data_IF_402705258086
#
_entry.id   IF_402705258086
#
_cell.length_a   1.000
_cell.length_b   1.000
_cell.length_c   1.000
_cell.angle_alpha   90.00
_cell.angle_beta   90.00
_cell.angle_gamma   90.00
#
_symmetry.space_group_name_H-M   'P 1'
#
loop_
_entity.id
_entity.type
_entity.pdbx_description
1 polymer ?
#
# COMPACT_ATOMS: atom_id res chain seq x y z
N UNK A 1 -11.06 23.14 3.15
CA UNK A 1 -9.74 24.16 2.90
C UNK A 1 -10.17 25.59 3.13
N UNK A 2 -11.29 26.05 3.98
CA UNK A 2 -11.52 27.11 4.36
C UNK A 2 -11.45 27.32 5.74
N UNK A 3 -11.51 26.30 6.31
CA UNK A 3 -11.49 26.03 7.54
C UNK A 3 -9.93 25.64 8.40
N UNK A 4 -8.97 24.36 7.80
CA UNK A 4 -7.69 23.99 7.91
C UNK A 4 -6.61 24.70 6.96
N UNK A 5 -7.20 25.73 6.62
CA UNK A 5 -5.74 26.49 5.54
C UNK A 5 -4.86 25.28 4.94
N UNK A 6 -3.44 25.44 4.46
CA UNK A 6 -3.00 24.56 3.75
C UNK A 6 -2.85 22.88 4.16
N UNK A 7 -2.85 22.13 3.43
CA UNK A 7 -2.81 20.79 3.80
C UNK A 7 -0.84 20.17 3.23
N UNK A 8 0.25 19.87 4.32
CA UNK A 8 1.19 20.24 3.99
C UNK A 8 1.86 18.35 3.72
N UNK A 9 0.58 17.86 4.61
CA UNK A 9 0.83 16.31 4.53
C UNK A 9 -0.52 15.37 4.01
N UNK A 10 -0.66 14.72 3.02
CA UNK A 10 -1.92 14.02 2.66
C UNK A 10 -1.41 12.47 3.15
N UNK A 11 -1.68 11.79 4.21
CA UNK A 11 -1.98 10.54 4.53
C UNK A 11 -3.16 9.45 3.82
N UNK A 12 -3.20 8.87 2.51
CA UNK A 12 -4.14 7.79 2.14
C UNK A 12 -3.77 6.17 2.89
N UNK A 13 -4.65 6.77 3.71
CA UNK A 13 -4.83 5.80 5.22
C UNK A 13 -6.23 4.80 5.31
N UNK A 14 -7.01 5.35 4.42
CA UNK A 14 -8.04 4.50 4.11
C UNK A 14 -8.39 3.19 3.30
N UNK A 15 -8.83 2.03 3.54
CA UNK A 15 -8.75 0.82 3.30
C UNK A 15 -9.36 -0.14 3.88
N UNK A 16 -10.12 -1.31 3.00
CA UNK A 16 -10.68 -2.36 3.35
C UNK A 16 -10.66 -3.86 2.72
N UNK A 17 -11.02 -4.53 3.42
CA UNK A 17 -10.68 -5.66 3.04
C UNK A 17 -12.35 -6.49 2.82
N UNK A 18 -13.22 -6.54 1.68
CA UNK A 18 -14.36 -6.77 1.75
C UNK A 18 -14.74 -8.42 1.71
N UNK A 19 -13.98 -9.02 1.49
CA UNK A 19 -13.71 -10.48 1.29
C UNK A 19 -12.63 -11.20 1.67
N UNK A 20 -12.48 -12.61 2.51
CA UNK A 20 -11.68 -13.64 2.25
C UNK A 20 -12.13 -15.06 1.47
N UNK A 21 -12.44 -14.92 0.46
CA UNK A 21 -13.16 -15.87 -0.55
C UNK A 21 -12.56 -15.99 -2.29
N UNK A 22 -12.58 -17.54 -2.41
CA UNK A 22 -12.44 -17.26 -4.18
C UNK A 22 -12.79 -16.19 -4.97
N UNK A 23 -11.93 -16.32 -6.07
CA UNK A 23 -12.80 -14.99 -6.86
C UNK A 23 -14.04 -15.05 -7.59
N UNK A 24 -14.09 -16.57 -7.98
CA UNK A 24 -15.59 -16.97 -8.12
C UNK A 24 -16.64 -16.52 -7.50
N UNK A 25 -16.47 -16.62 -5.99
CA UNK A 25 -17.51 -16.79 -4.81
C UNK A 25 -17.09 -14.83 -4.72
N UNK A 26 -16.50 -13.93 -5.37
CA UNK A 26 -16.83 -12.58 -4.63
C UNK A 26 -17.75 -12.15 -5.06
N UNK A 27 -18.39 -11.15 -4.83
CA UNK A 27 -19.91 -10.33 -5.24
C UNK A 27 -19.19 -9.13 -6.60
N UNK A 28 -20.14 -8.65 -7.51
CA UNK A 28 -19.72 -7.81 -8.04
C UNK A 28 -19.83 -6.34 -7.33
N UNK A 29 -20.38 -6.47 -5.98
CA UNK A 29 -20.25 -5.24 -5.31
C UNK A 29 -18.87 -5.09 -3.95
N UNK A 30 -18.94 -6.34 -4.07
CA UNK A 30 -17.49 -6.54 -3.26
C UNK A 30 -16.25 -5.96 -3.49
N UNK A 31 -16.05 -6.61 -5.28
CA UNK A 31 -15.04 -6.12 -6.04
C UNK A 31 -15.19 -4.64 -6.39
N UNK A 32 -16.52 -4.24 -6.76
CA UNK A 32 -16.18 -2.11 -7.21
C UNK A 32 -16.24 -1.61 -5.74
N UNK A 33 -16.68 -2.38 -4.23
CA UNK A 33 -16.19 -1.50 -3.29
C UNK A 33 -15.19 -1.55 -2.81
N UNK A 34 -14.27 -2.53 -3.17
CA UNK A 34 -12.59 -3.01 -2.61
C UNK A 34 -11.77 -1.35 -3.87
N UNK A 35 -12.14 -2.22 -5.05
CA UNK A 35 -11.62 -1.09 -6.06
C UNK A 35 -11.83 -0.10 -5.67
N UNK A 36 -12.97 0.99 -5.07
CA UNK A 36 -13.18 2.41 -5.09
C UNK A 36 -12.60 2.87 -3.66
N UNK A 37 -12.27 2.09 -2.71
CA UNK A 37 -11.82 2.64 -1.07
C UNK A 37 -10.75 2.29 -1.71
N UNK A 38 -9.63 1.18 -2.25
CA UNK A 38 -8.73 0.94 -1.41
C UNK A 38 -8.01 2.08 -2.93
N UNK A 39 -8.08 1.89 -4.24
CA UNK A 39 -7.32 2.53 -5.01
C UNK A 39 -8.04 3.68 -5.63
N UNK A 40 -9.19 4.17 -5.87
CA UNK A 40 -9.78 5.35 -6.71
C UNK A 40 -10.08 5.60 -5.84
N UNK A 41 -10.93 6.60 -4.39
CA UNK A 41 -10.42 7.30 -3.17
C UNK A 41 -8.82 7.88 -3.38
N UNK A 42 -8.06 7.04 -2.99
CA UNK A 42 -6.57 7.69 -2.73
C UNK A 42 -6.36 8.47 -4.05
N UNK A 43 -7.01 8.66 -5.30
CA UNK A 43 -6.47 9.11 -6.05
C UNK A 43 -7.38 10.59 -6.18
N UNK A 44 -8.40 10.14 -6.13
CA UNK A 44 -9.52 11.07 -6.27
C UNK A 44 -9.08 12.27 -4.76
N UNK A 45 -8.78 11.99 -3.53
CA UNK A 45 -8.35 13.02 -2.63
C UNK A 45 -7.05 13.57 -2.89
N UNK A 46 -6.29 12.89 -3.31
CA UNK A 46 -4.70 13.65 -3.95
C UNK A 46 -4.68 14.40 -5.10
N UNK A 47 -6.07 14.16 -6.04
CA UNK A 47 -6.10 15.17 -7.55
C UNK A 47 -6.90 16.44 -6.76
N UNK A 48 -7.92 16.16 -5.74
CA UNK A 48 -8.12 17.94 -5.37
C UNK A 48 -6.94 18.57 -4.45
N UNK A 49 -6.32 17.59 -3.80
CA UNK A 49 -5.37 18.30 -3.00
C UNK A 49 -3.88 18.61 -3.69
N UNK A 50 -3.49 18.07 -4.53
CA UNK A 50 -1.99 18.22 -5.09
C UNK A 50 -1.99 19.21 -5.85
N UNK A 51 -2.77 20.31 -6.68
CA UNK A 51 -2.67 21.12 -7.03
C UNK A 51 -2.18 22.21 -6.29
N UNK A 52 -2.72 22.70 -4.85
CA UNK A 52 -2.48 23.05 -4.38
C UNK A 52 -1.04 23.39 -3.53
N UNK A 53 -0.63 22.21 -3.36
CA UNK A 53 0.88 21.66 -3.03
C UNK A 53 1.88 22.30 -3.64
N UNK A 54 1.57 21.68 -5.75
CA UNK A 54 2.49 22.21 -6.40
C UNK A 54 2.61 23.67 -6.76
N UNK A 55 1.37 24.84 -6.47
CA UNK A 55 1.71 25.95 -6.61
C UNK A 55 2.18 25.97 -5.48
N UNK A 56 2.38 26.35 -4.23
CA UNK A 56 3.44 26.20 -3.13
C UNK A 56 4.84 26.49 -3.26
N UNK A 57 4.77 24.79 -4.19
CA UNK A 57 5.85 24.24 -4.19
C UNK A 57 6.83 23.39 -2.93
N UNK A 58 5.40 22.98 -2.82
CA UNK A 58 6.11 21.77 -1.41
C UNK A 58 4.71 21.06 -1.43
N UNK A 59 5.05 19.96 -0.36
CA UNK A 59 4.03 18.92 0.08
C UNK A 59 4.26 17.85 0.20
N UNK A 60 3.83 16.54 1.01
CA UNK A 60 4.15 15.32 1.53
C UNK A 60 2.66 14.17 1.13
N UNK A 61 2.94 13.32 0.18
CA UNK A 61 1.83 12.38 -0.30
C UNK A 61 1.74 11.15 0.01
N UNK A 62 1.53 10.32 1.32
CA UNK A 62 1.76 9.46 2.01
C UNK A 62 0.69 8.25 1.44
N UNK A 63 1.25 7.26 0.66
CA UNK A 63 -0.29 6.62 0.63
C UNK A 63 0.45 4.97 0.96
N UNK A 64 -1.05 4.31 1.91
CA UNK A 64 -0.90 3.24 2.65
C UNK A 64 -1.45 2.50 1.50
N UNK A 65 -0.37 1.39 1.09
CA UNK A 65 -0.85 0.38 0.04
C UNK A 65 -0.37 -1.02 1.11
N UNK A 66 0.10 -2.05 1.03
CA UNK A 66 0.17 -3.01 1.50
C UNK A 66 0.85 -4.40 0.73
N UNK A 67 1.70 -5.00 1.90
CA UNK A 67 2.69 -6.43 1.15
C UNK A 67 1.70 -7.20 -0.06
N UNK A 68 0.89 -7.11 0.57
CA UNK A 68 -0.46 -8.22 -0.32
C UNK A 68 -0.61 -6.99 -1.97
N UNK A 69 -0.12 -6.12 -2.09
CA UNK A 69 0.29 -4.69 -3.29
C UNK A 69 1.58 -5.45 -3.81
N UNK A 70 2.65 -6.48 -3.36
CA UNK A 70 3.67 -7.40 -4.01
C UNK A 70 3.59 -8.22 -4.00
N UNK A 71 2.53 -9.19 -3.51
CA UNK A 71 2.73 -10.86 -3.29
C UNK A 71 0.82 -11.22 -3.63
N UNK A 72 1.37 -12.45 -4.34
CA UNK A 72 0.18 -13.16 -4.95
C UNK A 72 -0.97 -13.68 -3.12
N UNK A 73 -2.04 -13.99 -3.30
CA UNK A 73 -2.42 -14.28 -1.56
C UNK A 73 -3.67 -14.64 -2.01
N UNK A 74 -4.01 -16.50 -1.85
CA UNK A 74 -5.32 -16.60 -2.42
C UNK A 74 -6.26 -16.04 -1.26
N UNK A 75 -7.67 -15.84 -1.74
CA UNK A 75 -8.83 -15.39 -1.51
C UNK A 75 -8.78 -14.06 -1.31
N UNK A 76 -7.72 -13.53 -1.92
CA UNK A 76 -7.30 -11.80 -1.48
C UNK A 76 -7.28 -11.17 -3.06
N UNK A 77 -7.90 -11.37 -3.95
CA UNK A 77 -6.97 -11.17 -5.27
C UNK A 77 -7.76 -9.95 -5.72
N UNK A 78 -8.89 -9.40 -5.13
CA UNK A 78 -9.67 -7.99 -5.37
C UNK A 78 -8.54 -7.27 -4.80
N UNK A 79 -8.10 -7.37 -3.26
CA UNK A 79 -7.52 -7.07 -2.78
C UNK A 79 -5.87 -6.54 -2.76
N UNK A 80 -5.63 -7.40 -3.11
CA UNK A 80 -4.45 -7.73 -4.16
C UNK A 80 -4.32 -6.42 -5.25
N UNK A 81 -5.40 -6.66 -6.07
CA UNK A 81 -5.30 -5.72 -7.51
C UNK A 81 -5.19 -4.26 -6.90
N UNK A 82 -6.35 -4.13 -5.81
CA UNK A 82 -6.53 -2.50 -5.34
C UNK A 82 -5.27 -2.34 -4.93
N UNK A 83 -4.64 -3.09 -4.11
CA UNK A 83 -2.92 -2.64 -3.05
C UNK A 83 -2.16 -2.23 -4.14
N UNK A 84 -1.74 -3.24 -5.54
CA UNK A 84 -0.74 -3.69 -6.66
C UNK A 84 -1.09 -2.02 -7.50
N UNK A 85 -2.32 -1.71 -7.62
CA UNK A 85 -2.99 -0.59 -8.22
C UNK A 85 -2.43 0.74 -7.30
N UNK A 86 -2.43 0.87 -6.41
CA UNK A 86 -1.98 1.85 -5.21
C UNK A 86 -1.08 2.31 -5.18
N UNK A 87 0.59 0.80 -5.62
CA UNK A 87 1.41 0.87 -5.67
C UNK A 87 1.88 1.96 -7.03
N UNK A 88 1.24 0.80 -8.07
CA UNK A 88 1.71 1.68 -9.55
C UNK A 88 1.45 2.63 -9.66
N UNK A 89 0.37 2.91 -8.87
CA UNK A 89 -0.10 4.64 -9.23
C UNK A 89 0.82 5.47 -8.49
N UNK A 90 1.13 5.07 -7.04
CA UNK A 90 1.90 6.06 -6.26
C UNK A 90 3.81 6.12 -7.30
N UNK A 91 3.93 4.71 -7.50
CA UNK A 91 5.37 4.87 -7.99
C UNK A 91 4.90 6.03 -9.61
N UNK A 92 4.13 5.92 -10.34
CA UNK A 92 3.98 6.91 -11.93
C UNK A 92 3.86 8.15 -11.12
N UNK A 93 3.09 8.44 -9.90
CA UNK A 93 2.87 10.01 -9.83
C UNK A 93 3.94 10.48 -9.39
N UNK A 94 4.86 9.67 -8.70
CA UNK A 94 6.28 10.20 -7.94
C UNK A 94 7.12 10.40 -9.22
N UNK A 95 7.21 9.78 -10.28
CA UNK A 95 7.68 10.05 -11.26
C UNK A 95 7.54 11.19 -12.07
N UNK A 96 6.50 11.26 -12.29
CA UNK A 96 5.43 12.40 -12.90
C UNK A 96 6.40 13.74 -12.39
N UNK A 97 5.92 13.77 -10.75
CA UNK A 97 6.29 15.04 -9.61
C UNK A 97 8.12 15.17 -9.85
N UNK A 98 9.00 14.48 -10.15
CA UNK A 98 10.06 14.45 -10.38
C UNK A 98 10.45 15.14 -11.72
N UNK A 99 10.00 14.57 -13.04
CA UNK A 99 9.97 14.57 -14.30
C UNK A 99 10.22 16.38 -14.53
N UNK A 100 8.73 16.99 -13.52
CA UNK A 100 8.36 18.07 -13.45
C UNK A 100 9.81 19.10 -12.49
N UNK A 101 10.23 18.59 -12.03
CA UNK A 101 11.25 19.07 -10.49
C UNK A 101 10.68 19.50 -9.82
N UNK A 102 9.25 19.01 -9.56
CA UNK A 102 8.04 19.63 -8.01
C UNK A 102 9.10 19.01 -6.53
N UNK A 103 9.12 20.00 -5.79
CA UNK A 103 9.49 19.36 -4.23
C UNK A 103 8.00 19.03 -3.73
N UNK A 104 7.22 18.13 -4.40
CA UNK A 104 6.15 17.43 -3.66
C UNK A 104 6.65 15.99 -3.58
N UNK A 105 6.78 15.38 -2.29
CA UNK A 105 7.25 13.93 -2.51
C UNK A 105 6.26 13.00 -2.26
N UNK A 106 6.54 11.83 -2.46
CA UNK A 106 5.85 10.94 -2.48
C UNK A 106 6.48 9.80 -1.58
N UNK A 107 5.59 8.95 -0.83
CA UNK A 107 6.33 7.63 0.03
C UNK A 107 4.79 6.97 -0.30
N UNK A 108 5.35 5.45 -0.80
CA UNK A 108 4.51 4.69 -0.46
C UNK A 108 4.88 3.70 0.58
N UNK A 109 3.84 2.85 1.62
CA UNK A 109 4.22 2.25 2.69
C UNK A 109 3.56 1.19 2.07
N UNK A 110 3.95 0.11 2.60
CA UNK A 110 3.96 -1.59 2.14
C UNK A 110 4.01 -2.29 3.15
N UNK A 111 2.69 -2.02 4.38
CA UNK A 111 2.89 -2.88 5.69
C UNK A 111 2.84 -4.43 5.51
N UNK A 112 3.11 -5.34 6.28
CA UNK A 112 2.64 -6.93 6.28
C UNK A 112 1.63 -6.34 6.96
N UNK A 113 0.68 -7.68 7.53
CA UNK A 113 -0.54 -7.95 8.33
C UNK A 113 -0.34 -6.90 9.99
N UNK A 114 -1.15 -5.88 10.37
CA UNK A 114 -1.13 -4.86 11.56
C UNK A 114 -2.66 -5.86 12.33
N UNK A 115 -2.23 -5.45 13.86
CA UNK A 115 -3.28 -6.13 14.43
C UNK A 115 -3.88 -4.84 14.98
N UNK A 116 -5.32 -4.99 13.95
CA UNK A 116 -6.36 -3.40 13.82
C UNK A 116 -7.28 -3.74 14.02
N UNK A 117 -7.89 -5.35 14.01
CA UNK A 117 -9.16 -6.41 13.50
C UNK A 117 -9.03 -6.28 11.93
N UNK A 118 -8.71 -6.00 10.98
CA UNK A 118 -9.35 -5.65 9.77
C UNK A 118 -8.78 -7.62 9.21
N UNK A 119 -7.67 -7.92 9.76
CA UNK A 119 -7.42 -9.44 9.77
C UNK A 119 -7.29 -10.27 10.43
N UNK A 120 -8.55 -10.00 11.50
CA UNK A 120 -8.58 -11.22 12.57
C UNK A 120 -8.37 -12.79 12.15
N UNK A 121 -7.79 -13.33 13.21
CA UNK A 121 -7.86 -14.50 12.31
C UNK A 121 -6.48 -15.18 11.59
N UNK A 122 -6.03 -14.38 11.34
CA UNK A 122 -4.26 -14.40 9.80
C UNK A 122 -3.70 -15.08 10.74
N UNK A 123 -3.37 -16.54 10.36
CA UNK A 123 -1.91 -16.92 11.04
C UNK A 123 -0.90 -16.68 10.25
N UNK A 124 0.26 -15.81 10.60
CA UNK A 124 1.34 -15.80 10.12
C UNK A 124 2.40 -16.44 10.86
N UNK A 125 2.97 -17.40 10.79
CA UNK A 125 3.65 -18.71 11.16
C UNK A 125 5.27 -17.78 11.84
N UNK A 126 5.70 -17.23 10.96
CA UNK A 126 6.90 -17.16 10.53
C UNK A 126 7.75 -15.54 10.96
N UNK A 127 6.44 -14.30 10.40
CA UNK A 127 6.50 -12.94 10.42
C UNK A 127 5.34 -12.22 11.35
N UNK A 128 5.89 -11.98 12.26
CA UNK A 128 5.05 -11.59 13.33
C UNK A 128 3.79 -10.76 13.18
N UNK A 129 2.11 -10.66 13.07
CA UNK A 129 1.73 -9.84 13.11
C UNK A 129 2.12 -8.42 13.47
N UNK A 130 2.27 -7.52 13.30
CA UNK A 130 3.03 -5.79 13.58
C UNK A 130 1.63 -4.85 14.67
N UNK A 131 2.25 -4.17 15.50
CA UNK A 131 2.05 -3.33 16.38
C UNK A 131 1.29 -2.16 15.29
N UNK A 132 -0.08 -1.50 15.65
CA UNK A 132 -0.08 -0.55 15.30
C UNK A 132 1.11 0.79 15.42
N UNK A 133 1.08 1.01 16.47
CA UNK A 133 1.82 1.78 16.85
C UNK A 133 3.67 1.49 16.70
N UNK A 134 3.92 0.84 15.93
CA UNK A 134 5.54 0.41 15.42
C UNK A 134 5.35 1.10 14.11
N UNK A 135 4.13 0.32 13.37
CA UNK A 135 4.04 0.94 11.71
C UNK A 135 3.66 2.15 11.37
N UNK A 136 2.86 2.83 12.52
CA UNK A 136 2.75 4.48 12.57
C UNK A 136 4.21 5.27 12.56
N UNK A 137 4.78 4.64 13.63
CA UNK A 137 6.49 5.32 13.90
C UNK A 137 7.26 5.06 12.50
N UNK A 138 6.97 4.23 11.76
CA UNK A 138 7.75 3.82 10.53
C UNK A 138 7.24 4.30 9.25
N UNK A 139 5.70 4.91 9.51
CA UNK A 139 5.16 5.79 8.82
C UNK A 139 5.84 7.53 8.50
N UNK A 140 5.73 7.88 9.92
CA UNK A 140 6.19 9.29 10.16
C UNK A 140 7.89 9.35 9.94
N UNK A 141 8.59 8.38 10.14
CA UNK A 141 9.88 8.24 9.73
C UNK A 141 9.91 8.39 8.23
N UNK A 142 8.87 7.74 7.61
CA UNK A 142 9.41 7.75 6.10
C UNK A 142 8.62 8.80 5.59
N UNK A 143 7.75 9.71 5.81
CA UNK A 143 7.40 11.01 5.13
C UNK A 143 8.62 11.73 5.78
N UNK A 144 9.38 11.84 6.83
CA UNK A 144 10.37 12.82 7.82
C UNK A 144 11.64 12.60 7.27
N UNK A 145 12.12 11.68 6.41
CA UNK A 145 12.89 11.49 5.45
C UNK A 145 12.95 11.39 4.46
N UNK A 146 11.56 11.87 3.51
CA UNK A 146 11.19 11.61 1.95
C UNK A 146 11.38 10.61 1.44
N UNK A 147 11.22 9.40 2.26
CA UNK A 147 11.21 8.01 1.30
C UNK A 147 10.35 7.73 0.59
N UNK A 148 11.22 7.47 -0.98
CA UNK A 148 10.02 6.98 -1.89
C UNK A 148 8.70 5.61 -1.45
N UNK A 149 10.00 4.44 -0.75
CA UNK A 149 9.22 2.97 -0.57
C UNK A 149 9.66 3.11 0.90
N UNK A 150 8.75 2.32 1.47
CA UNK A 150 8.75 1.97 2.81
C UNK A 150 7.68 0.23 2.95
N UNK A 151 8.86 -0.66 2.92
CA UNK A 151 8.54 -1.98 3.31
C UNK A 151 8.42 -2.33 4.78
N UNK A 152 7.17 -2.64 5.05
CA UNK A 152 7.71 -3.17 6.71
C UNK A 152 7.03 -4.64 7.09
N UNK A 153 7.74 -5.12 7.60
CA UNK A 153 9.31 -5.39 8.06
C UNK A 153 10.37 -5.13 6.57
N UNK A 154 11.43 -4.61 7.16
CA UNK A 154 12.41 -4.02 6.36
C UNK A 154 12.68 -5.14 4.72
N UNK A 155 12.44 -6.25 5.35
CA UNK A 155 12.89 -7.45 4.11
C UNK A 155 11.71 -7.51 3.19
N UNK A 156 10.87 -6.96 3.73
CA UNK A 156 9.63 -6.21 2.40
C UNK A 156 10.05 -5.32 1.73
N UNK A 157 11.28 -4.46 1.41
CA UNK A 157 11.62 -3.80 0.32
C UNK A 157 12.81 -4.24 -0.58
N UNK A 158 12.63 -5.48 -0.32
CA UNK A 158 13.44 -6.69 -1.63
C UNK A 158 12.75 -7.53 -1.99
N UNK A 159 11.23 -7.11 -1.61
CA UNK A 159 10.93 -8.15 -2.89
C UNK A 159 10.47 -8.07 -4.24
N UNK A 160 10.56 -6.80 -4.68
CA UNK A 160 10.09 -6.61 -6.27
C UNK A 160 11.61 -7.33 -6.69
N UNK A 161 12.93 -7.25 -5.87
CA UNK A 161 13.77 -7.59 -6.63
C UNK A 161 14.48 -9.52 -5.73
N UNK A 162 13.63 -9.84 -5.74
CA UNK A 162 13.34 -11.30 -5.70
C UNK A 162 12.38 -11.97 -7.01
N UNK A 163 11.12 -10.88 -6.84
CA UNK A 163 10.44 -11.47 -8.16
C UNK A 163 11.05 -11.10 -9.71
N UNK A 164 11.57 -10.37 -9.56
CA UNK A 164 12.52 -10.07 -10.88
C UNK A 164 13.42 -10.93 -11.03
N UNK A 165 14.01 -11.40 -9.87
CA UNK A 165 15.19 -12.57 -10.06
C UNK A 165 15.38 -13.99 -9.57
N UNK A 166 13.93 -14.16 -9.38
CA UNK A 166 13.69 -15.55 -9.90
C UNK A 166 12.21 -16.30 -10.87
N UNK A 167 12.42 -17.22 -11.04
CA UNK A 167 11.32 -17.84 -11.88
C UNK A 167 10.02 -17.85 -10.83
N UNK A 168 8.80 -17.77 -11.24
CA UNK A 168 7.72 -17.42 -10.91
C UNK A 168 7.03 -18.65 -9.66
N UNK A 169 7.42 -19.46 -10.27
CA UNK A 169 7.34 -21.13 -9.62
C UNK A 169 7.85 -21.04 -8.31
N UNK A 170 9.41 -20.54 -8.44
CA UNK A 170 10.46 -20.61 -7.02
C UNK A 170 9.96 -19.35 -6.41
N UNK A 171 9.44 -18.10 -6.91
CA UNK A 171 9.14 -17.22 -5.50
C UNK A 171 8.10 -17.72 -4.85
N UNK A 172 6.87 -18.29 -5.89
CA UNK A 172 5.30 -18.96 -5.01
C UNK A 172 5.50 -19.64 -4.00
N UNK A 173 6.81 -20.70 -4.42
CA UNK A 173 7.23 -21.74 -3.60
C UNK A 173 7.41 -21.23 -2.01
N UNK A 174 8.34 -20.59 -2.26
CA UNK A 174 9.62 -19.78 -1.36
C UNK A 174 8.44 -19.00 -0.21
N UNK A 175 7.52 -17.70 -0.79
CA UNK A 175 7.05 -17.01 -0.16
C UNK A 175 5.70 -17.21 0.28
N UNK A 176 5.00 -18.41 -1.09
CA UNK A 176 4.12 -18.91 -0.38
C UNK A 176 4.01 -20.20 0.79
N UNK A 177 4.67 -20.84 0.53
CA UNK A 177 4.97 -22.12 1.41
C UNK A 177 5.54 -22.49 2.39
N UNK A 178 7.14 -21.93 2.38
CA UNK A 178 8.42 -21.55 2.96
C UNK A 178 8.03 -20.64 4.31
N UNK A 179 7.46 -19.64 3.77
CA UNK A 179 7.06 -18.18 4.45
C UNK A 179 5.44 -18.08 5.14
N UNK A 180 4.59 -19.33 4.59
CA UNK A 180 3.30 -19.49 5.07
C UNK A 180 2.13 -18.69 4.48
N UNK A 181 2.97 -17.78 3.33
CA UNK A 181 1.85 -16.51 2.88
C UNK A 181 0.70 -17.33 2.37
N UNK A 182 0.58 -18.20 2.08
CA UNK A 182 -0.65 -19.16 1.53
C UNK A 182 -1.39 -19.71 2.31
N UNK A 183 -0.96 -20.56 3.47
CA UNK A 183 -1.74 -20.68 4.85
C UNK A 183 -2.30 -19.18 5.76
N UNK A 184 -1.86 -17.95 5.53
CA UNK A 184 -2.20 -16.97 6.68
C UNK A 184 -3.90 -16.30 6.43
#
# INVERSE_FOLDING_TARGET
KAECGNIDILINCAGIVTSNKTFDKQTYDEIIRTININTIAPMLVTRAILPDMLRRGKGHICNIASAGGMLGNPRMSVYGASKWGAIGWSDSMRIELQAEKSDVHVTTVAPYYINTGMFNGVKSPIIPVLKPEYVSRRVIRAIERNRTFCGIPFGFHFIRFWQAMLPTKVFDWLFGEVFGIYHS
#
